data_IF_969923030692
#
_entry.id   IF_969923030692
#
_cell.length_a   1.000
_cell.length_b   1.000
_cell.length_c   1.000
_cell.angle_alpha   90.00
_cell.angle_beta   90.00
_cell.angle_gamma   90.00
#
_symmetry.space_group_name_H-M   'P 1'
#
loop_
_entity.id
_entity.type
_entity.pdbx_description
1 polymer ?
#
# COMPACT_ATOMS: atom_id res chain seq x y z
N UNK A 1 74.61 28.58 9.15
CA UNK A 1 74.02 28.35 7.80
C UNK A 1 73.24 27.32 8.19
N UNK A 2 71.68 27.90 9.02
CA UNK A 2 70.80 26.72 9.17
C UNK A 2 69.99 26.23 8.06
N UNK A 3 69.62 25.72 7.57
CA UNK A 3 69.02 24.62 6.80
C UNK A 3 67.67 24.13 7.16
N UNK A 4 66.88 25.26 7.14
CA UNK A 4 65.27 24.30 7.50
C UNK A 4 64.52 23.76 6.31
N UNK A 5 64.46 22.10 6.86
CA UNK A 5 63.68 21.31 6.17
C UNK A 5 62.32 21.84 6.49
N UNK A 6 61.52 22.17 5.29
CA UNK A 6 59.96 22.10 5.59
C UNK A 6 59.18 20.74 5.50
N UNK A 7 58.58 19.92 6.28
CA UNK A 7 57.76 18.49 6.30
C UNK A 7 56.51 19.05 5.48
N UNK A 8 56.11 18.77 4.45
CA UNK A 8 54.73 19.24 3.93
C UNK A 8 54.19 17.86 4.17
N UNK A 9 53.18 18.16 5.33
CA UNK A 9 52.07 16.88 5.63
C UNK A 9 51.14 16.67 4.87
N UNK A 10 51.00 16.07 3.84
CA UNK A 10 49.35 15.63 3.10
C UNK A 10 48.84 15.06 3.43
N UNK A 11 47.57 16.01 4.28
CA UNK A 11 46.30 15.32 4.78
C UNK A 11 45.74 14.81 3.27
N UNK A 12 45.60 13.26 3.42
CA UNK A 12 44.66 12.60 2.69
C UNK A 12 43.28 12.63 3.32
N UNK A 13 42.32 13.34 2.62
CA UNK A 13 40.94 13.46 2.55
C UNK A 13 40.50 11.69 2.11
N UNK A 14 40.26 10.72 3.17
CA UNK A 14 39.43 9.73 2.67
C UNK A 14 38.08 10.10 2.44
N UNK A 15 37.64 10.42 1.13
CA UNK A 15 36.45 10.39 0.96
C UNK A 15 36.08 9.23 1.49
N UNK A 16 35.37 8.85 2.58
CA UNK A 16 33.92 7.83 2.75
C UNK A 16 32.56 7.45 2.02
N UNK A 17 32.96 7.16 0.63
CA UNK A 17 31.68 7.45 0.02
C UNK A 17 30.85 6.31 0.64
N UNK A 18 29.71 6.29 1.23
CA UNK A 18 28.67 5.65 1.83
C UNK A 18 28.13 4.64 0.58
N UNK A 19 28.76 3.47 0.46
CA UNK A 19 28.00 2.30 -0.64
C UNK A 19 26.89 2.62 -0.23
N UNK A 20 25.40 3.04 -1.11
CA UNK A 20 24.30 2.68 -0.57
C UNK A 20 24.25 1.24 -0.78
N UNK A 21 23.67 0.11 0.49
CA UNK A 21 23.58 -0.95 0.30
C UNK A 21 21.56 -0.82 -0.29
N UNK A 22 21.51 -1.48 -1.74
CA UNK A 22 20.79 -2.06 -1.77
C UNK A 22 19.87 -2.39 -0.85
N UNK A 23 18.55 -2.42 -1.14
CA UNK A 23 17.61 -2.52 0.12
C UNK A 23 16.24 -3.54 -0.33
N UNK A 24 16.41 -4.56 0.08
CA UNK A 24 14.65 -5.65 -0.43
C UNK A 24 13.51 -4.89 -0.50
N UNK A 25 12.53 -4.63 -1.67
CA UNK A 25 11.73 -3.56 -1.70
C UNK A 25 10.65 -4.54 -2.02
N UNK A 26 10.30 -5.49 -2.65
CA UNK A 26 9.35 -6.24 -3.15
C UNK A 26 9.99 -7.95 -3.34
N UNK A 27 8.93 -8.59 -2.48
CA UNK A 27 9.23 -10.34 -3.03
C UNK A 27 8.32 -10.99 -3.39
N UNK A 28 8.86 -12.07 -4.93
CA UNK A 28 8.14 -12.41 -5.30
C UNK A 28 8.46 -14.29 -5.18
N UNK A 29 7.55 -15.19 -5.06
CA UNK A 29 7.67 -16.49 -5.48
C UNK A 29 7.79 -16.44 -7.00
N UNK A 30 8.58 -16.52 -7.84
CA UNK A 30 8.76 -17.05 -9.43
C UNK A 30 8.48 -18.45 -9.77
N UNK A 31 7.38 -18.87 -10.35
CA UNK A 31 7.08 -20.11 -10.56
C UNK A 31 6.98 -20.14 -12.06
N UNK A 32 7.71 -21.48 -12.66
CA UNK A 32 7.33 -21.78 -14.14
C UNK A 32 5.64 -22.18 -14.33
N UNK A 33 5.62 -21.54 -15.15
CA UNK A 33 4.09 -22.10 -16.13
C UNK A 33 2.93 -21.23 -15.57
N UNK A 34 2.02 -21.70 -15.94
CA UNK A 34 0.51 -20.96 -15.40
C UNK A 34 0.47 -21.58 -13.88
N UNK A 35 0.58 -20.44 -12.96
CA UNK A 35 -0.14 -20.64 -11.24
C UNK A 35 -1.61 -20.45 -11.34
N UNK A 36 -2.33 -20.13 -12.18
CA UNK A 36 -3.96 -19.29 -12.02
C UNK A 36 -4.49 -20.29 -10.55
N UNK A 37 -4.99 -21.69 -11.20
CA UNK A 37 -5.41 -22.79 -9.97
C UNK A 37 -4.80 -22.36 -8.97
N UNK A 38 -3.16 -22.40 -8.40
CA UNK A 38 -2.81 -22.95 -7.56
C UNK A 38 -2.68 -21.82 -6.60
N UNK A 39 -2.83 -20.14 -7.02
CA UNK A 39 -3.01 -19.34 -6.58
C UNK A 39 -4.33 -19.12 -5.97
N UNK A 40 -5.13 -19.37 -6.71
CA UNK A 40 -6.52 -18.96 -6.75
C UNK A 40 -7.33 -20.15 -5.47
N UNK A 41 -6.48 -21.54 -5.31
CA UNK A 41 -7.07 -22.20 -4.20
C UNK A 41 -6.36 -21.67 -2.87
N UNK A 42 -4.65 -21.51 -3.08
CA UNK A 42 -4.36 -21.08 -1.78
C UNK A 42 -4.99 -19.68 -1.39
N UNK A 43 -5.28 -18.46 -1.90
CA UNK A 43 -6.28 -17.14 -1.56
C UNK A 43 -7.78 -17.56 -0.91
N UNK A 44 -8.50 -18.73 -1.89
CA UNK A 44 -9.87 -18.66 -1.79
C UNK A 44 -9.86 -19.98 -0.86
N UNK A 45 -8.90 -20.41 -0.58
CA UNK A 45 -9.53 -21.52 0.43
C UNK A 45 -8.65 -21.96 1.62
N UNK A 46 -7.12 -21.09 1.62
CA UNK A 46 -6.51 -21.45 2.62
C UNK A 46 -5.67 -20.30 3.76
N UNK A 47 -5.91 -19.17 3.18
CA UNK A 47 -5.10 -17.87 3.77
C UNK A 47 -6.12 -18.37 5.38
N UNK A 48 -7.10 -18.67 5.15
CA UNK A 48 -7.98 -18.26 6.62
C UNK A 48 -7.14 -19.12 7.36
N UNK A 49 -6.98 -20.18 6.98
CA UNK A 49 -6.01 -21.49 8.26
C UNK A 49 -4.91 -20.99 8.81
N UNK A 50 -4.24 -20.04 8.00
CA UNK A 50 -3.22 -19.07 8.58
C UNK A 50 -3.48 -17.36 8.94
N UNK A 51 -4.54 -17.19 9.37
CA UNK A 51 -5.09 -16.42 10.15
C UNK A 51 -5.05 -14.83 9.29
N UNK A 52 -5.14 -15.36 7.90
CA UNK A 52 -5.86 -14.06 6.97
C UNK A 52 -6.62 -14.30 6.01
N UNK A 53 -7.65 -13.19 5.82
CA UNK A 53 -8.48 -13.14 5.69
C UNK A 53 -8.52 -12.10 4.29
N UNK A 54 -9.16 -12.55 2.79
CA UNK A 54 -9.07 -11.93 2.18
C UNK A 54 -10.64 -10.91 1.84
N UNK A 55 -10.17 -9.33 1.57
CA UNK A 55 -11.30 -8.58 1.39
C UNK A 55 -11.51 -7.64 0.06
N UNK A 56 -10.93 -7.94 -0.15
CA UNK A 56 -11.06 -7.15 -1.67
C UNK A 56 -9.90 -8.40 -2.70
N UNK A 57 -10.98 -8.98 -3.70
CA UNK A 57 -10.27 -9.96 -4.99
C UNK A 57 -10.09 -8.97 -6.19
N UNK A 58 -9.18 -8.71 -6.81
CA UNK A 58 -9.52 -8.34 -8.61
C UNK A 58 -9.18 -9.07 -8.97
N UNK A 59 -9.20 -9.97 -9.62
CA UNK A 59 -8.80 -11.46 -10.35
C UNK A 59 -9.10 -10.93 -12.11
N UNK A 60 -7.87 -10.96 -12.93
CA UNK A 60 -7.56 -10.99 -14.42
C UNK A 60 -8.00 -9.71 -14.75
N UNK A 61 -7.23 -8.15 -13.91
CA UNK A 61 -7.44 -6.55 -14.13
C UNK A 61 -6.60 -6.49 -15.76
N UNK A 62 -5.75 -8.09 -15.94
CA UNK A 62 -5.32 -7.57 -17.49
C UNK A 62 -6.09 -7.77 -18.68
N UNK A 63 -7.34 -8.34 -18.48
CA UNK A 63 -8.57 -8.57 -19.18
C UNK A 63 -9.14 -7.95 -19.24
N UNK A 64 -9.48 -7.01 -18.10
CA UNK A 64 -10.38 -5.70 -17.81
C UNK A 64 -9.51 -4.56 -18.81
N UNK A 65 -8.19 -4.70 -18.68
CA UNK A 65 -7.32 -4.06 -19.46
C UNK A 65 -7.38 -4.04 -21.46
N UNK A 66 -7.71 -5.67 -21.85
CA UNK A 66 -7.60 -5.65 -22.96
C UNK A 66 -9.07 -5.32 -23.15
N UNK A 67 -10.49 -5.34 -22.40
CA UNK A 67 -11.73 -5.23 -22.82
C UNK A 67 -11.75 -3.73 -23.17
N UNK A 68 -11.44 -3.15 -22.22
CA UNK A 68 -11.45 -1.40 -22.23
C UNK A 68 -10.70 -0.71 -23.22
N UNK A 69 -9.49 -0.98 -23.37
CA UNK A 69 -8.02 -0.30 -24.45
C UNK A 69 -7.71 -1.01 -25.59
N UNK A 70 -8.31 -1.92 -25.85
CA UNK A 70 -7.88 -2.93 -27.32
C UNK A 70 -7.86 -2.54 -28.39
N UNK A 71 -8.80 -1.30 -28.44
CA UNK A 71 -8.96 -0.70 -29.66
C UNK A 71 -8.24 0.94 -29.90
N UNK A 72 -7.39 1.20 -28.83
CA UNK A 72 -6.92 2.09 -28.93
C UNK A 72 -5.67 2.02 -29.27
N UNK A 73 -5.23 3.35 -29.94
CA UNK A 73 -3.51 3.00 -31.03
C UNK A 73 -2.38 2.93 -30.46
N UNK A 74 -1.83 1.73 -30.77
CA UNK A 74 -0.46 1.38 -29.86
C UNK A 74 -0.61 0.36 -28.86
N UNK A 75 -2.13 0.03 -28.42
CA UNK A 75 -2.36 -1.13 -27.43
C UNK A 75 -1.37 -2.44 -27.90
N UNK A 76 -1.03 -2.77 -26.79
CA UNK A 76 -0.14 -4.34 -26.81
C UNK A 76 -0.68 -4.90 -25.47
N UNK A 77 -0.95 -6.60 -25.82
CA UNK A 77 -1.58 -7.46 -24.83
C UNK A 77 -0.38 -7.89 -23.99
N UNK A 78 0.68 -7.12 -23.03
CA UNK A 78 1.94 -7.46 -22.27
C UNK A 78 1.95 -8.50 -21.29
N UNK A 79 0.54 -8.46 -20.58
CA UNK A 79 0.37 -9.34 -19.30
C UNK A 79 -0.50 -10.26 -19.60
N UNK A 80 -0.45 -11.67 -19.15
CA UNK A 80 -1.28 -12.69 -19.56
C UNK A 80 -1.75 -13.06 -18.34
N UNK A 81 -1.64 -12.95 -17.11
CA UNK A 81 -2.10 -12.56 -15.58
C UNK A 81 -1.94 -11.22 -15.16
N UNK A 82 -2.54 -10.65 -13.79
CA UNK A 82 -2.43 -9.57 -13.31
C UNK A 82 -3.88 -9.78 -12.33
N UNK A 83 -3.12 -9.67 -11.21
CA UNK A 83 -4.33 -9.64 -10.42
C UNK A 83 -3.83 -9.39 -8.70
N UNK A 84 -4.83 -8.36 -8.12
CA UNK A 84 -4.64 -7.79 -6.99
C UNK A 84 -5.98 -8.61 -5.46
N UNK A 85 -5.24 -8.55 -4.79
CA UNK A 85 -5.65 -9.46 -3.27
C UNK A 85 -5.45 -9.04 -2.21
N UNK A 86 -6.31 -7.89 -1.88
CA UNK A 86 -6.33 -7.43 -0.56
C UNK A 86 -6.54 -7.93 0.65
N UNK A 87 -5.60 -8.48 1.41
CA UNK A 87 -5.76 -9.32 2.63
C UNK A 87 -4.78 -9.08 3.73
N UNK A 88 -5.50 -9.12 5.43
CA UNK A 88 -5.18 -8.67 5.85
C UNK A 88 -4.85 -9.72 7.38
N UNK A 89 -4.26 -9.87 8.11
CA UNK A 89 -4.16 -10.74 9.28
C UNK A 89 -4.92 -9.94 10.41
N UNK A 90 -6.08 -9.84 10.72
CA UNK A 90 -6.51 -8.77 12.06
C UNK A 90 -6.55 -9.37 12.98
N UNK A 91 -6.27 -10.81 13.96
CA UNK A 91 -5.87 -10.73 15.35
C UNK A 91 -4.23 -10.32 14.85
N UNK A 92 -3.65 -10.31 14.19
CA UNK A 92 -2.13 -10.05 14.09
C UNK A 92 -2.03 -8.32 14.31
N UNK A 93 -3.14 -7.82 13.19
CA UNK A 93 -2.91 -6.43 13.34
C UNK A 93 -3.48 -5.64 14.37
N UNK A 94 -4.52 -5.67 14.59
CA UNK A 94 -5.26 -5.32 15.85
C UNK A 94 -4.36 -5.08 17.07
N UNK A 95 -3.84 -5.31 17.49
CA UNK A 95 -3.11 -4.54 18.93
C UNK A 95 -2.21 -3.52 18.54
N UNK A 96 -1.18 -3.44 17.01
CA UNK A 96 -0.65 -3.12 16.46
C UNK A 96 -0.86 -1.68 15.91
N UNK A 97 -2.55 -1.89 15.65
CA UNK A 97 -3.33 -0.53 15.30
C UNK A 97 -3.42 0.43 16.38
N UNK A 98 -3.54 -0.48 17.23
CA UNK A 98 -4.22 0.25 18.67
C UNK A 98 -2.89 1.15 18.75
N UNK A 99 -1.50 0.50 18.74
CA UNK A 99 -0.48 1.22 19.31
C UNK A 99 0.12 2.22 18.28
N UNK A 100 -0.06 2.29 17.05
CA UNK A 100 0.44 3.15 15.72
C UNK A 100 -0.98 3.28 14.88
N UNK A 101 -1.88 4.08 14.35
CA UNK A 101 -2.93 4.02 13.61
C UNK A 101 -2.08 4.04 12.16
N UNK A 102 -0.79 4.51 11.92
CA UNK A 102 -0.25 4.38 10.63
C UNK A 102 -0.20 2.90 9.37
N UNK A 103 0.03 2.13 10.11
CA UNK A 103 0.12 0.92 10.06
C UNK A 103 -1.41 0.38 8.98
N UNK A 104 -2.50 1.25 9.01
CA UNK A 104 -3.74 1.24 8.20
C UNK A 104 -3.01 1.70 6.46
N UNK A 105 -1.84 2.03 6.56
CA UNK A 105 -1.53 2.55 5.19
C UNK A 105 -1.13 1.34 4.04
N UNK A 106 -1.03 -0.07 5.30
CA UNK A 106 -0.68 -1.56 4.66
C UNK A 106 -1.67 -2.59 5.23
N UNK A 107 -2.83 -2.11 5.62
CA UNK A 107 -3.89 -3.45 6.49
C UNK A 107 -5.20 -2.91 5.74
N UNK A 108 -5.75 -3.50 4.98
CA UNK A 108 -4.97 -4.53 4.13
C UNK A 108 -3.87 -4.29 3.59
N UNK A 109 -3.17 -5.28 2.99
CA UNK A 109 -1.96 -4.97 2.25
C UNK A 109 -2.62 -5.75 0.88
N UNK A 110 -1.60 -5.75 0.03
CA UNK A 110 -1.73 -6.38 -1.55
C UNK A 110 -0.66 -7.65 -1.57
N UNK A 111 -1.23 -8.87 -1.85
CA UNK A 111 -0.87 -10.29 -2.52
C UNK A 111 -0.64 -9.76 -3.95
N UNK A 112 -0.04 -9.74 -4.93
CA UNK A 112 -0.22 -9.54 -6.11
C UNK A 112 0.48 -10.36 -6.93
N UNK A 113 -0.01 -10.96 -7.77
CA UNK A 113 -0.35 -11.89 -8.94
C UNK A 113 0.23 -11.09 -10.29
N UNK A 114 1.18 -11.16 -10.82
CA UNK A 114 1.29 -11.23 -12.68
C UNK A 114 2.17 -12.26 -13.43
N UNK A 115 1.84 -12.29 -14.71
CA UNK A 115 2.59 -13.21 -16.00
C UNK A 115 2.11 -12.23 -16.54
N UNK A 116 4.18 -12.34 -17.78
CA UNK A 116 4.40 -11.45 -18.63
C UNK A 116 3.63 -12.75 -20.05
N UNK A 117 3.36 -12.20 -20.89
CA UNK A 117 2.80 -12.63 -22.28
C UNK A 117 4.08 -13.31 -22.85
N UNK A 118 5.27 -12.86 -22.88
CA UNK A 118 6.95 -13.04 -23.07
C UNK A 118 6.99 -14.01 -22.47
N UNK A 119 6.96 -14.85 -21.61
CA UNK A 119 8.00 -15.83 -20.35
C UNK A 119 6.67 -16.72 -19.50
N UNK A 120 7.30 -17.61 -19.73
CA UNK A 120 7.06 -18.62 -19.00
C UNK A 120 7.14 -18.56 -17.38
N UNK A 121 6.38 -17.56 -16.75
CA UNK A 121 6.66 -17.41 -15.14
C UNK A 121 5.69 -16.85 -14.66
N UNK A 122 4.97 -17.37 -13.27
CA UNK A 122 4.03 -16.51 -12.58
C UNK A 122 4.46 -16.04 -11.39
N UNK A 123 4.18 -14.68 -11.17
CA UNK A 123 4.70 -13.99 -9.62
C UNK A 123 4.04 -14.00 -8.48
N UNK A 124 4.23 -14.47 -7.72
CA UNK A 124 3.26 -14.10 -6.43
C UNK A 124 3.99 -13.72 -5.41
N UNK A 125 3.50 -12.68 -4.63
CA UNK A 125 4.34 -11.76 -3.44
C UNK A 125 3.80 -10.04 -2.93
N UNK A 126 4.42 -9.64 -2.63
CA UNK A 126 4.34 -8.35 -1.64
C UNK A 126 5.02 -7.67 -1.35
N UNK A 127 4.90 -6.59 -0.92
CA UNK A 127 5.86 -5.71 -0.46
C UNK A 127 6.61 -6.01 0.72
N UNK A 128 7.64 -5.59 0.73
CA UNK A 128 8.43 -6.07 1.96
C UNK A 128 8.01 -5.56 3.00
N UNK A 129 7.66 -5.99 3.94
CA UNK A 129 7.07 -5.52 5.89
C UNK A 129 7.76 -4.40 6.29
N UNK A 130 8.87 -4.69 6.39
CA UNK A 130 9.82 -3.55 6.57
C UNK A 130 10.04 -2.57 6.05
N UNK A 131 9.76 -2.41 4.62
CA UNK A 131 9.66 -1.15 3.66
C UNK A 131 8.12 -0.78 3.79
N UNK A 132 7.30 -1.55 4.24
CA UNK A 132 5.97 -0.90 4.59
C UNK A 132 5.94 -0.04 5.70
N UNK A 133 6.62 -0.67 6.72
CA UNK A 133 6.51 0.16 8.02
C UNK A 133 7.69 1.43 7.54
N UNK A 134 8.88 1.51 6.91
CA UNK A 134 9.35 2.85 6.72
C UNK A 134 9.03 3.53 5.97
N UNK A 135 8.19 3.17 5.22
CA UNK A 135 6.92 4.11 4.30
C UNK A 135 5.99 4.96 5.35
N UNK A 136 5.55 4.42 6.35
CA UNK A 136 4.69 4.80 6.90
C UNK A 136 5.35 5.75 8.01
N UNK A 137 6.74 5.80 8.47
CA UNK A 137 7.47 6.11 9.40
C UNK A 137 6.87 5.59 10.59
N UNK A 138 7.14 3.90 10.81
CA UNK A 138 6.91 3.42 11.84
C UNK A 138 8.76 3.11 12.54
N UNK A 139 8.87 4.06 13.66
CA UNK A 139 10.29 2.99 14.06
C UNK A 139 10.34 2.23 15.22
N UNK A 140 9.65 2.25 15.92
CA UNK A 140 9.41 1.90 17.10
C UNK A 140 9.79 0.06 17.05
N UNK A 141 11.00 -0.65 17.77
CA UNK A 141 11.52 -1.89 17.17
C UNK A 141 10.49 -2.99 17.38
N UNK A 142 9.68 -3.09 18.49
CA UNK A 142 8.59 -4.23 18.60
C UNK A 142 7.73 -4.04 18.23
N UNK A 143 6.87 -3.32 17.62
CA UNK A 143 5.44 -2.74 16.64
C UNK A 143 6.60 -3.50 15.24
N UNK A 144 7.57 -2.97 15.04
CA UNK A 144 8.23 -3.85 13.54
C UNK A 144 8.12 -5.26 13.63
N UNK A 145 9.03 -5.57 15.05
CA UNK A 145 9.34 -6.75 14.83
C UNK A 145 8.33 -7.20 15.08
N UNK A 146 7.04 -7.31 15.34
CA UNK A 146 5.49 -7.95 15.08
C UNK A 146 4.77 -8.17 13.97
N UNK A 147 5.01 -6.96 13.38
CA UNK A 147 4.64 -6.70 12.37
C UNK A 147 4.64 -7.07 10.89
N UNK A 148 6.09 -7.66 11.03
CA UNK A 148 7.27 -8.22 10.04
C UNK A 148 6.97 -9.74 9.95
N UNK A 149 7.07 -10.04 11.56
CA UNK A 149 6.42 -11.63 12.21
C UNK A 149 5.56 -12.05 11.43
N UNK A 150 4.20 -11.06 11.56
CA UNK A 150 2.92 -11.75 11.15
C UNK A 150 2.96 -12.34 9.90
N UNK A 151 3.81 -12.05 9.06
CA UNK A 151 3.84 -12.73 7.37
C UNK A 151 4.64 -13.36 6.89
N UNK A 152 4.99 -14.09 8.14
CA UNK A 152 6.12 -15.67 7.99
C UNK A 152 5.13 -16.89 7.46
N UNK A 153 3.88 -17.09 7.97
CA UNK A 153 2.74 -17.65 7.40
C UNK A 153 2.34 -17.39 6.39
N UNK A 154 2.54 -16.74 5.99
CA UNK A 154 1.32 -16.21 4.76
C UNK A 154 2.86 -16.27 3.96
N UNK A 155 4.21 -16.14 4.16
CA UNK A 155 5.65 -16.22 2.77
C UNK A 155 6.01 -17.94 2.75
N UNK A 156 5.74 -18.73 4.55
CA UNK A 156 5.72 -20.24 4.15
C UNK A 156 4.73 -21.01 3.28
N UNK A 157 3.33 -20.10 3.28
CA UNK A 157 2.36 -20.79 2.41
C UNK A 157 2.85 -20.56 0.98
N UNK A 158 2.65 -19.37 0.57
CA UNK A 158 3.21 -18.61 -0.66
C UNK A 158 4.83 -20.23 -1.39
N UNK A 159 5.44 -20.12 -0.31
CA UNK A 159 6.53 -21.14 -0.80
C UNK A 159 6.06 -22.50 -0.84
N UNK A 160 5.07 -23.06 -0.24
CA UNK A 160 4.50 -24.37 -0.36
C UNK A 160 3.83 -24.42 -1.37
N UNK A 161 2.90 -23.78 -1.75
CA UNK A 161 1.71 -23.80 -3.10
C UNK A 161 2.25 -23.17 -4.32
N UNK A 162 2.84 -22.61 -4.29
CA UNK A 162 3.15 -21.04 -5.34
C UNK A 162 5.04 -22.39 -5.93
N UNK A 163 5.43 -22.39 -5.15
CA UNK A 163 6.86 -23.00 -4.96
C UNK A 163 7.69 -21.64 -6.11
N UNK A 164 8.32 -21.68 -6.96
CA UNK A 164 9.27 -21.51 -7.51
C UNK A 164 11.05 -20.81 -7.01
N UNK A 165 11.31 -19.85 -7.88
CA UNK A 165 12.85 -19.09 -7.10
C UNK A 165 12.38 -17.71 -6.30
N UNK A 166 12.82 -17.56 -5.30
CA UNK A 166 12.81 -16.21 -4.86
C UNK A 166 13.22 -14.90 -5.72
N UNK A 167 12.37 -14.08 -6.52
CA UNK A 167 12.88 -13.14 -6.80
C UNK A 167 12.55 -11.73 -6.14
N UNK A 168 13.43 -10.54 -5.58
CA UNK A 168 13.62 -9.67 -4.81
C UNK A 168 13.79 -8.99 -6.18
N UNK A 169 13.09 -7.92 -6.12
CA UNK A 169 13.22 -6.19 -6.20
C UNK A 169 14.06 -5.57 -5.37
N UNK A 170 14.96 -4.86 -5.64
CA UNK A 170 15.89 -4.40 -4.64
C UNK A 170 15.56 -2.58 -5.31
N UNK A 171 15.88 -2.03 -4.14
CA UNK A 171 15.93 -0.56 -4.20
C UNK A 171 17.53 0.63 -3.81
N UNK A 172 17.61 1.70 -4.21
CA UNK A 172 18.39 2.29 -2.80
C UNK A 172 17.97 3.00 -2.22
N UNK A 173 16.85 4.14 -2.61
CA UNK A 173 16.28 4.72 -1.41
C UNK A 173 15.12 5.22 -1.64
N UNK A 174 14.55 5.21 -0.30
CA UNK A 174 13.32 5.75 -0.04
C UNK A 174 12.97 7.72 -0.90
N UNK A 175 11.95 7.97 -1.90
CA UNK A 175 11.65 9.35 -1.37
C UNK A 175 11.88 10.00 0.11
N UNK A 176 11.98 11.39 -0.23
CA UNK A 176 12.06 12.19 1.49
C UNK A 176 10.55 12.27 1.68
N UNK A 177 9.40 12.46 1.23
CA UNK A 177 8.06 12.39 1.29
C UNK A 177 7.47 10.94 1.15
N UNK A 178 7.03 10.40 2.25
CA UNK A 178 6.69 8.91 1.98
C UNK A 178 5.11 8.56 1.71
N UNK A 179 5.02 9.50 3.04
CA UNK A 179 3.21 9.44 3.37
C UNK A 179 2.82 10.97 3.23
N UNK A 180 1.10 11.09 2.53
CA UNK A 180 0.55 12.38 2.92
C UNK A 180 -0.51 11.66 4.21
N UNK A 181 -0.17 12.82 4.81
CA UNK A 181 -1.43 13.12 6.34
C UNK A 181 -1.95 13.72 6.19
N UNK A 182 -3.32 14.09 6.46
CA UNK A 182 -4.33 15.05 6.45
C UNK A 182 -4.92 15.18 7.90
N UNK A 183 -5.41 16.23 7.97
CA UNK A 183 -6.40 16.39 9.03
C UNK A 183 -7.60 17.50 8.95
N UNK A 184 -8.90 16.82 9.16
CA UNK A 184 -9.78 18.08 9.53
C UNK A 184 -10.93 17.54 10.39
N UNK A 185 -11.34 18.62 11.01
CA UNK A 185 -12.40 19.21 12.49
C UNK A 185 -13.69 18.81 11.38
N UNK A 186 -14.44 18.36 12.61
CA UNK A 186 -15.70 17.61 11.90
C UNK A 186 -16.58 18.78 13.21
N UNK A 187 -18.24 18.66 13.07
CA UNK A 187 -18.94 18.68 13.96
C UNK A 187 -19.40 17.29 14.56
N UNK A 188 -18.95 17.31 16.03
CA UNK A 188 -19.53 16.22 16.69
C UNK A 188 -21.15 16.73 17.73
N UNK A 189 -22.50 16.84 17.30
CA UNK A 189 -23.68 17.30 18.39
C UNK A 189 -23.40 16.87 19.89
N UNK A 190 -23.73 17.36 20.83
CA UNK A 190 -23.66 16.95 21.78
C UNK A 190 -24.79 15.58 22.07
N UNK A 191 -24.13 14.59 22.29
CA UNK A 191 -24.83 13.07 22.99
C UNK A 191 -24.48 12.47 21.78
N UNK A 192 -23.82 12.44 20.82
CA UNK A 192 -23.42 11.62 19.52
C UNK A 192 -22.53 10.56 20.25
N UNK A 193 -22.65 9.40 20.72
CA UNK A 193 -21.47 8.51 21.35
C UNK A 193 -20.85 7.83 19.65
N UNK A 194 -19.94 7.23 20.82
CA UNK A 194 -18.85 6.40 19.55
C UNK A 194 -19.56 5.47 18.69
N UNK A 195 -21.17 4.71 19.37
CA UNK A 195 -21.53 3.76 18.67
C UNK A 195 -22.83 4.79 17.17
N UNK A 196 -23.19 5.79 17.78
CA UNK A 196 -23.52 6.42 16.87
C UNK A 196 -22.53 6.75 15.64
N UNK A 197 -21.09 6.87 16.06
CA UNK A 197 -20.60 7.47 14.78
C UNK A 197 -20.32 6.30 13.95
N UNK A 198 -19.96 4.68 14.75
CA UNK A 198 -19.40 3.52 13.76
C UNK A 198 -20.54 2.82 13.31
N UNK A 199 -22.18 3.13 13.93
CA UNK A 199 -23.08 2.80 13.24
C UNK A 199 -23.53 3.42 11.84
N UNK A 200 -22.83 4.53 11.33
CA UNK A 200 -23.26 5.47 10.87
C UNK A 200 -24.66 6.36 10.91
N UNK A 201 -24.80 5.91 12.50
CA UNK A 201 -25.84 7.15 12.60
C UNK A 201 -25.49 8.95 13.26
N UNK A 202 -24.08 8.96 12.79
CA UNK A 202 -23.28 10.17 12.58
C UNK A 202 -23.30 10.75 11.65
N UNK A 203 -24.62 11.66 11.35
CA UNK A 203 -24.34 11.93 9.40
C UNK A 203 -23.45 13.02 9.45
N UNK A 204 -22.59 14.12 10.38
CA UNK A 204 -21.88 14.44 9.43
C UNK A 204 -20.53 13.90 8.80
N UNK A 205 -20.21 12.91 9.56
CA UNK A 205 -18.73 12.17 9.08
C UNK A 205 -19.29 11.17 7.80
N UNK A 206 -20.59 10.45 8.11
CA UNK A 206 -20.99 9.31 7.10
C UNK A 206 -21.63 10.10 5.76
N UNK A 207 -22.28 11.27 6.18
CA UNK A 207 -22.44 11.83 4.82
C UNK A 207 -20.93 12.02 4.34
N UNK A 208 -20.16 13.31 5.11
CA UNK A 208 -19.04 13.29 4.07
C UNK A 208 -18.11 11.91 3.45
N UNK A 209 -18.31 10.91 4.22
CA UNK A 209 -17.33 9.92 3.86
C UNK A 209 -18.04 9.05 2.07
N UNK A 210 -19.65 9.39 2.25
CA UNK A 210 -20.29 8.51 1.70
C UNK A 210 -20.82 9.50 0.26
N UNK A 211 -21.11 11.19 0.70
CA UNK A 211 -21.05 11.84 -0.49
C UNK A 211 -20.59 12.56 -0.92
N UNK A 212 -19.55 12.97 0.04
CA UNK A 212 -18.56 13.90 -0.80
C UNK A 212 -16.91 13.10 -0.66
N UNK A 213 -16.21 12.51 0.10
CA UNK A 213 -15.26 12.13 0.01
C UNK A 213 -15.04 10.92 -1.59
N UNK A 214 -16.25 9.83 -1.09
CA UNK A 214 -16.31 9.09 -2.25
C UNK A 214 -16.78 9.59 -3.24
N UNK A 215 -17.43 10.37 -3.68
CA UNK A 215 -18.21 10.88 -5.11
C UNK A 215 -16.90 11.70 -6.00
N UNK A 216 -16.05 12.83 -4.74
CA UNK A 216 -14.94 13.33 -5.36
C UNK A 216 -13.79 12.48 -5.57
N UNK A 217 -13.53 11.28 -5.44
CA UNK A 217 -12.94 10.18 -5.46
C UNK A 217 -13.24 9.57 -6.76
N UNK A 218 -14.42 9.38 -7.57
CA UNK A 218 -15.06 8.79 -8.83
C UNK A 218 -15.25 9.84 -9.47
N UNK A 219 -15.54 11.35 -9.54
CA UNK A 219 -15.54 12.04 -10.44
C UNK A 219 -13.91 12.58 -10.93
N UNK A 220 -12.92 12.08 -10.07
CA UNK A 220 -11.45 12.66 -10.62
C UNK A 220 -11.01 10.89 -11.03
N UNK A 221 -11.96 9.74 -11.65
CA UNK A 221 -11.50 8.70 -12.19
C UNK A 221 -11.28 7.61 -11.45
N UNK A 222 -11.36 7.50 -9.80
CA UNK A 222 -10.62 6.68 -9.50
C UNK A 222 -12.31 6.04 -8.78
N UNK A 223 -11.58 4.68 -8.24
CA UNK A 223 -12.71 3.59 -8.23
C UNK A 223 -11.94 3.51 -6.61
N UNK A 224 -13.40 3.25 -5.82
CA UNK A 224 -13.38 2.57 -4.57
C UNK A 224 -13.12 1.18 -5.09
N UNK A 225 -11.60 0.49 -4.60
CA UNK A 225 -11.66 -0.86 -4.59
C UNK A 225 -12.17 -1.68 -3.77
N UNK A 226 -12.10 -1.39 -2.43
CA UNK A 226 -12.40 -1.61 -1.13
C UNK A 226 -12.82 -0.75 -0.05
N UNK A 227 -13.35 -1.13 1.01
CA UNK A 227 -13.70 -0.25 1.94
C UNK A 227 -13.60 -1.38 2.92
N UNK A 228 -12.89 -1.49 4.52
CA UNK A 228 -13.08 -1.55 5.49
C UNK A 228 -13.20 -1.20 6.78
N UNK A 229 -14.44 -0.83 7.54
CA UNK A 229 -14.48 -0.50 8.64
C UNK A 229 -13.91 -1.20 9.91
N UNK A 230 -12.60 -1.06 10.74
CA UNK A 230 -11.87 -1.72 11.57
C UNK A 230 -12.43 -1.94 13.01
N UNK A 231 -13.05 -0.95 13.15
CA UNK A 231 -13.71 -0.42 14.58
C UNK A 231 -14.91 -1.40 14.59
N UNK A 232 -16.20 -1.30 13.65
CA UNK A 232 -17.11 -1.69 13.38
C UNK A 232 -16.49 -3.91 13.60
N UNK A 233 -15.94 -3.91 12.56
CA UNK A 233 -15.72 -5.34 12.68
C UNK A 233 -14.76 -6.03 13.81
N UNK A 234 -14.33 -5.11 14.49
CA UNK A 234 -13.52 -5.71 15.76
C UNK A 234 -14.87 -5.73 17.37
N UNK A 235 -15.57 -4.47 16.68
CA UNK A 235 -16.26 -4.60 17.90
C UNK A 235 -17.92 -5.86 18.20
N UNK A 236 -18.14 -6.07 16.55
CA UNK A 236 -18.72 -7.29 16.36
C UNK A 236 -18.61 -8.39 16.61
N UNK A 237 -16.80 -8.65 16.24
CA UNK A 237 -16.35 -10.12 17.29
C UNK A 237 -15.79 -9.81 19.27
N UNK A 238 -16.31 -9.32 19.38
CA UNK A 238 -16.41 -8.21 20.88
C UNK A 238 -14.54 -8.22 20.57
N UNK A 239 -14.29 -7.58 20.20
CA UNK A 239 -12.50 -7.66 20.11
C UNK A 239 -12.21 -5.90 20.66
N UNK A 240 -11.50 -5.80 21.80
CA UNK A 240 -10.83 -4.55 22.31
C UNK A 240 -10.28 -3.47 21.12
N UNK A 241 -10.80 -2.46 20.88
CA UNK A 241 -10.46 -1.85 19.90
C UNK A 241 -10.83 0.06 20.16
N UNK A 242 -10.66 0.48 21.72
CA UNK A 242 -11.30 1.33 22.33
C UNK A 242 -10.37 2.59 22.40
N UNK A 243 -9.41 2.49 21.56
CA UNK A 243 -8.71 3.90 20.97
C UNK A 243 -9.33 4.93 20.06
N UNK A 244 -10.02 3.96 19.83
CA UNK A 244 -10.71 4.78 18.01
C UNK A 244 -12.24 5.14 18.35
N UNK A 245 -12.96 6.21 18.19
CA UNK A 245 -14.43 6.01 18.07
C UNK A 245 -14.39 5.14 16.37
N UNK A 246 -13.53 5.82 15.78
CA UNK A 246 -13.61 5.27 14.07
C UNK A 246 -12.11 5.20 13.62
N UNK A 247 -12.16 4.12 12.76
CA UNK A 247 -11.17 3.50 11.97
C UNK A 247 -11.45 2.81 10.71
N UNK A 248 -11.23 3.65 9.44
CA UNK A 248 -11.65 2.56 7.96
C UNK A 248 -10.20 2.62 7.58
N UNK A 249 -10.43 1.90 6.69
CA UNK A 249 -9.39 1.94 5.46
C UNK A 249 -10.28 1.79 3.64
N UNK A 250 -10.18 2.63 3.40
CA UNK A 250 -10.06 2.65 1.78
C UNK A 250 -8.85 2.01 1.02
N UNK A 251 -9.38 1.25 -0.55
CA UNK A 251 -8.85 0.85 -1.26
C UNK A 251 -8.84 1.65 -2.30
N UNK A 252 -8.05 2.54 -2.86
CA UNK A 252 -8.16 3.36 -3.80
C UNK A 252 -7.68 3.45 -5.17
N UNK A 253 -8.02 3.02 -6.39
CA UNK A 253 -7.75 2.72 -7.82
C UNK A 253 -8.21 3.47 -9.03
N UNK A 254 -6.99 4.16 -9.23
CA UNK A 254 -7.11 4.85 -10.92
C UNK A 254 -6.93 3.99 -12.11
N UNK A 255 -7.95 3.54 -12.69
CA UNK A 255 -7.47 2.46 -13.42
C UNK A 255 -6.79 3.07 -14.81
N UNK A 256 -7.30 4.16 -15.54
CA UNK A 256 -6.63 4.33 -16.53
C UNK A 256 -4.97 4.71 -15.98
N UNK A 257 -4.76 4.81 -15.08
CA UNK A 257 -3.06 5.07 -14.61
C UNK A 257 -2.22 3.87 -14.74
N UNK A 258 -3.16 2.72 -13.59
CA UNK A 258 -2.65 1.59 -13.73
C UNK A 258 -2.08 0.61 -14.63
N UNK A 259 -3.49 0.71 -15.73
CA UNK A 259 -2.94 0.08 -17.47
C UNK A 259 -2.12 0.87 -17.67
N UNK A 260 -1.27 2.21 -17.41
CA UNK A 260 -0.29 3.29 -17.86
C UNK A 260 1.33 2.63 -17.21
N UNK A 261 1.23 2.29 -16.18
CA UNK A 261 2.06 1.55 -15.22
C UNK A 261 2.16 0.12 -15.83
N UNK A 262 1.57 -0.91 -15.28
CA UNK A 262 1.18 -2.37 -15.19
C UNK A 262 1.51 -3.10 -16.79
N UNK A 263 0.51 -2.57 -17.60
CA UNK A 263 1.33 -3.14 -18.90
C UNK A 263 2.01 -2.59 -19.80
N UNK A 264 2.75 -1.51 -19.22
CA UNK A 264 3.26 -1.00 -19.87
C UNK A 264 4.94 -1.30 -19.18
N UNK A 265 5.39 -2.22 -18.64
CA UNK A 265 6.57 -2.95 -18.48
C UNK A 265 6.72 -2.88 -16.91
N UNK A 266 5.99 -2.49 -15.85
CA UNK A 266 5.91 -2.32 -14.61
C UNK A 266 5.27 -3.24 -13.99
N UNK A 267 5.01 -4.21 -14.15
CA UNK A 267 3.87 -5.06 -13.43
C UNK A 267 3.87 -5.02 -12.23
N UNK A 268 5.49 -5.29 -11.18
CA UNK A 268 5.74 -5.90 -9.82
C UNK A 268 5.38 -4.22 -9.00
N UNK A 269 4.86 -3.38 -9.80
CA UNK A 269 4.61 -2.12 -9.09
C UNK A 269 2.70 -2.05 -8.76
N UNK A 270 2.36 -3.36 -9.19
CA UNK A 270 0.79 -3.61 -8.96
C UNK A 270 1.18 -4.47 -6.92
N UNK A 271 2.25 -4.74 -6.66
CA UNK A 271 2.32 -4.86 -4.90
C UNK A 271 1.45 -3.75 -4.40
N UNK A 272 1.49 -2.54 -4.58
CA UNK A 272 1.05 -1.66 -4.25
C UNK A 272 -0.19 -0.98 -4.27
N UNK A 273 -1.13 -1.44 -5.49
CA UNK A 273 -2.12 -1.40 -5.51
C UNK A 273 -3.12 -2.72 -5.44
N UNK A 274 -4.44 -2.13 -4.91
CA UNK A 274 -4.93 -0.65 -4.78
C UNK A 274 -4.31 0.00 -3.42
N UNK A 275 -4.15 1.08 -3.35
CA UNK A 275 -3.80 1.92 -2.87
C UNK A 275 -4.38 2.33 -1.60
N UNK A 276 -3.92 1.64 -0.31
CA UNK A 276 -4.99 2.05 0.69
C UNK A 276 -4.58 3.46 1.93
N UNK A 277 -5.37 3.76 1.75
CA UNK A 277 -5.99 4.99 2.56
C UNK A 277 -6.60 4.97 4.04
N UNK A 278 -6.13 5.00 4.85
CA UNK A 278 -6.94 5.11 6.51
C UNK A 278 -6.95 6.34 7.11
N UNK A 279 -7.81 6.32 7.80
CA UNK A 279 -8.84 6.73 8.66
C UNK A 279 -9.39 6.74 9.78
N UNK A 280 -9.00 7.58 10.62
CA UNK A 280 -9.62 7.55 12.11
C UNK A 280 -9.83 9.05 12.51
N UNK A 281 -10.95 8.26 14.01
CA UNK A 281 -10.82 9.08 15.42
C UNK A 281 -10.49 8.57 16.45
N UNK A 282 -9.71 9.45 17.19
CA UNK A 282 -9.45 9.20 17.77
C UNK A 282 -10.32 9.62 19.24
N UNK A 283 -11.14 8.32 20.42
CA UNK A 283 -11.76 8.57 20.97
C UNK A 283 -12.26 9.64 21.71
N UNK A 284 -13.12 10.35 21.75
CA UNK A 284 -13.48 11.63 22.21
C UNK A 284 -13.30 12.76 21.69
N UNK A 285 -12.29 12.58 20.02
CA UNK A 285 -11.95 14.07 19.50
C UNK A 285 -12.74 13.76 18.33
N UNK A 286 -13.23 15.16 17.85
CA UNK A 286 -13.71 15.61 16.76
C UNK A 286 -13.00 15.86 14.98
N UNK A 287 -11.91 14.99 15.87
CA UNK A 287 -10.38 15.24 14.82
C UNK A 287 -10.34 14.18 13.52
N UNK A 288 -11.09 14.16 12.51
CA UNK A 288 -10.26 12.98 11.34
C UNK A 288 -8.86 13.31 10.96
N UNK A 289 -8.11 12.01 11.01
CA UNK A 289 -7.02 12.01 11.04
C UNK A 289 -7.14 11.21 9.95
N UNK A 290 -6.38 11.81 8.47
CA UNK A 290 -5.98 10.25 7.31
C UNK A 290 -4.83 10.43 7.40
N UNK A 291 -4.67 9.22 6.54
CA UNK A 291 -3.02 8.72 5.78
C UNK A 291 -3.08 8.07 4.48
N UNK A 292 -2.10 8.07 3.66
CA UNK A 292 -2.24 7.40 2.29
C UNK A 292 -0.48 7.35 1.86
N UNK A 293 -0.16 6.19 1.76
CA UNK A 293 1.81 6.18 1.26
C UNK A 293 1.51 7.09 -0.06
N UNK A 294 2.59 7.80 -0.41
CA UNK A 294 3.03 8.33 -1.82
C UNK A 294 3.15 7.57 -2.54
N UNK A 295 2.34 7.65 -3.88
CA UNK A 295 2.59 6.53 -4.83
C UNK A 295 4.35 6.89 -5.50
N UNK A 296 4.78 8.22 -5.31
CA UNK A 296 6.23 8.09 -5.48
C UNK A 296 7.26 6.95 -5.09
N UNK A 297 6.60 6.12 -3.84
CA UNK A 297 6.65 4.97 -3.37
C UNK A 297 7.67 4.08 -4.26
N UNK A 298 6.40 4.20 -5.24
CA UNK A 298 6.64 3.03 -6.19
C UNK A 298 7.78 3.19 -7.16
N UNK A 299 8.19 4.24 -7.92
CA UNK A 299 9.53 4.89 -8.36
C UNK A 299 10.08 3.96 -7.89
N UNK A 300 10.72 4.49 -6.74
CA UNK A 300 12.10 3.91 -6.39
C UNK A 300 12.23 2.38 -6.01
N UNK A 301 11.26 2.20 -4.97
CA UNK A 301 11.06 0.46 -4.66
C UNK A 301 10.72 -0.21 -5.85
N UNK A 302 9.44 -0.20 -6.98
CA UNK A 302 9.23 -1.15 -7.79
C UNK A 302 10.67 -0.56 -9.48
N UNK A 303 11.00 -0.09 -9.29
CA UNK A 303 12.47 0.71 -9.78
C UNK A 303 11.92 1.45 -10.82
N UNK A 304 10.84 1.89 -11.18
CA UNK A 304 10.81 2.27 -12.31
C UNK A 304 11.35 3.95 -12.79
N UNK A 305 11.41 3.48 -14.70
CA UNK A 305 12.58 4.32 -15.13
C UNK A 305 12.32 5.50 -16.19
N UNK A 306 10.71 4.78 -16.50
CA UNK A 306 10.37 5.78 -17.64
C UNK A 306 9.60 7.40 -17.47
N UNK A 307 10.10 8.37 -17.49
CA UNK A 307 9.79 9.50 -16.88
C UNK A 307 8.50 10.50 -17.02
N UNK A 308 7.69 9.26 -18.21
CA UNK A 308 6.24 9.66 -18.13
C UNK A 308 5.49 8.80 -17.20
N UNK A 309 6.08 7.75 -17.10
CA UNK A 309 5.27 7.22 -16.15
C UNK A 309 5.41 7.54 -14.23
N UNK A 310 6.69 8.23 -14.19
CA UNK A 310 7.02 8.86 -13.02
C UNK A 310 6.42 10.47 -13.05
N UNK A 311 6.55 11.31 -14.23
CA UNK A 311 5.29 12.13 -14.42
C UNK A 311 3.62 12.09 -13.83
N UNK A 312 3.38 10.71 -14.28
CA UNK A 312 2.33 10.71 -13.81
C UNK A 312 1.20 10.23 -12.50
N UNK A 313 2.89 9.51 -12.23
CA UNK A 313 2.58 8.87 -10.57
C UNK A 313 2.86 10.23 -9.99
N UNK A 314 3.73 11.45 -10.14
CA UNK A 314 3.62 12.58 -9.18
C UNK A 314 2.43 13.15 -9.22
N UNK A 315 1.69 13.37 -10.73
CA UNK A 315 0.25 13.99 -10.95
C UNK A 315 -0.78 13.56 -10.29
N UNK A 316 -0.55 12.44 -9.80
CA UNK A 316 -1.78 11.55 -9.52
C UNK A 316 -1.45 11.68 -7.53
N UNK A 317 -0.17 11.75 -7.07
CA UNK A 317 0.28 12.27 -5.91
C UNK A 317 -0.44 13.61 -5.33
N UNK A 318 -0.09 14.86 -6.16
CA UNK A 318 -0.76 15.63 -6.58
C UNK A 318 -2.37 15.90 -6.30
N UNK A 319 -2.81 15.24 -7.21
CA UNK A 319 -4.29 15.04 -7.77
C UNK A 319 -4.89 15.24 -5.93
N UNK A 320 -4.30 13.61 -5.65
CA UNK A 320 -4.88 13.13 -3.86
C UNK A 320 -4.89 14.38 -3.55
N UNK A 321 -3.89 14.99 -3.13
CA UNK A 321 -3.74 16.11 -2.44
C UNK A 321 -4.98 17.19 -2.43
N UNK A 322 -4.87 17.61 -3.82
CA UNK A 322 -5.60 18.63 -4.24
C UNK A 322 -7.87 18.61 -4.23
N UNK A 323 -7.81 17.02 -4.20
CA UNK A 323 -9.22 16.56 -3.70
C UNK A 323 -9.38 16.22 -2.49
N UNK A 324 -8.48 16.05 -1.47
CA UNK A 324 -8.55 16.07 -0.13
C UNK A 324 -8.19 17.48 1.08
N UNK A 325 -7.61 18.37 -0.31
CA UNK A 325 -7.80 19.74 0.48
C UNK A 325 -8.99 20.20 0.10
N UNK A 326 -10.10 20.39 -0.90
CA UNK A 326 -11.44 20.20 -1.51
C UNK A 326 -12.34 19.99 -0.65
N UNK A 327 -12.49 18.85 0.23
CA UNK A 327 -12.75 18.51 1.15
C UNK A 327 -13.09 18.77 2.52
N UNK A 328 -11.95 20.11 2.94
CA UNK A 328 -11.43 20.41 3.79
C UNK A 328 -10.39 19.90 4.37
N UNK A 329 -9.72 18.98 4.04
CA UNK A 329 -8.68 18.18 4.84
C UNK A 329 -7.72 19.43 4.73
N UNK A 330 -6.59 19.15 5.54
CA UNK A 330 -5.18 19.99 5.58
C UNK A 330 -4.30 18.91 5.42
N UNK A 331 -3.08 18.75 4.74
CA UNK A 331 -2.07 18.55 4.38
C UNK A 331 -1.03 18.83 5.82
N UNK A 332 -0.29 17.70 6.57
CA UNK A 332 0.61 18.75 7.21
C UNK A 332 2.06 18.83 6.74
#
# INVERSE_FOLDING_TARGET
MFTKTIKTAAAALLLAGSVAVAQDGIYFNAAKGDKEHAYNTMINEKIESIGFMLSDPHERINDAYAQKYSKEPGYKKTLDNLGFFSVANDDAIRPLLIKDPRLGGFSPFNLHVYKYTNEDVTRVGHVNPAVMLDIVGISDEQIRADFIASFKPLNAMIDKEIGGEKEVITFDKLPETKLMEFEMTFERPEGVTKDDILDGEFEGLDTWMSDEFEAAFEDNKYIIAGYKNFAEAYRENEQEFDKYDFYSTYSLCHFYFSYGVFNHGNAQAGAFAPCSMYMYVEKGTNVLKIGMPYLENWVSIAGIKDQKQIDSIRKLDKQIIEIMESLGAKLK
#
